data_IF_125662787741
#
_entry.id   IF_125662787741
#
_cell.length_a   1.000
_cell.length_b   1.000
_cell.length_c   1.000
_cell.angle_alpha   90.00
_cell.angle_beta   90.00
_cell.angle_gamma   90.00
#
_symmetry.space_group_name_H-M   'P 1'
#
loop_
_entity.id
_entity.type
_entity.pdbx_description
1 polymer ?
#
# COMPACT_ATOMS: atom_id res chain seq x y z
N UNK A 1 -55.28 -5.28 7.68
CA UNK A 1 -55.84 -6.36 8.26
C UNK A 1 -55.73 -7.48 7.96
N UNK A 2 -55.52 -9.24 8.28
CA UNK A 2 -55.32 -10.12 7.75
C UNK A 2 -53.95 -10.16 6.84
N UNK A 3 -53.12 -10.90 7.44
CA UNK A 3 -52.85 -12.41 7.29
C UNK A 3 -53.17 -13.46 6.23
N UNK A 4 -51.91 -14.18 5.39
CA UNK A 4 -51.40 -15.25 6.05
C UNK A 4 -50.32 -16.02 5.39
N UNK A 5 -49.30 -16.75 6.37
CA UNK A 5 -48.56 -17.88 6.02
C UNK A 5 -48.06 -18.94 4.39
N UNK A 6 -46.88 -18.88 4.80
CA UNK A 6 -46.00 -20.12 4.22
C UNK A 6 -46.56 -21.48 3.40
N UNK A 7 -46.58 -21.53 2.76
CA UNK A 7 -45.93 -23.16 2.75
C UNK A 7 -44.76 -23.50 1.31
N UNK A 8 -44.10 -24.65 2.06
CA UNK A 8 -42.79 -25.14 1.52
C UNK A 8 -43.37 -26.60 0.80
N UNK A 9 -42.67 -27.48 0.08
CA UNK A 9 -42.94 -28.80 -0.27
C UNK A 9 -41.37 -29.34 -0.98
N UNK A 10 -40.83 -30.08 -0.53
CA UNK A 10 -39.70 -30.37 -0.57
C UNK A 10 -39.58 -31.66 -1.07
N UNK A 11 -39.06 -32.11 -2.17
CA UNK A 11 -37.95 -33.75 -2.37
C UNK A 11 -37.33 -33.46 -3.32
N UNK A 12 -36.18 -34.51 -3.15
CA UNK A 12 -35.93 -35.88 -3.10
C UNK A 12 -34.93 -36.15 -1.77
N UNK A 13 -35.08 -37.50 -1.87
CA UNK A 13 -34.35 -38.13 -0.78
C UNK A 13 -33.32 -39.66 -1.08
N UNK A 14 -32.01 -39.38 -0.09
CA UNK A 14 -31.18 -40.51 -0.26
C UNK A 14 -30.69 -41.74 -1.37
N UNK A 15 -29.79 -42.63 -0.62
CA UNK A 15 -28.79 -42.99 0.09
C UNK A 15 -28.14 -44.14 -1.11
N UNK A 16 -26.50 -44.87 -1.24
CA UNK A 16 -25.86 -44.02 -0.60
C UNK A 16 -24.82 -44.92 -1.00
N UNK A 17 -23.58 -44.26 -0.62
CA UNK A 17 -22.34 -44.94 -0.43
C UNK A 17 -21.76 -46.50 -0.36
N UNK A 18 -20.86 -47.02 -1.04
CA UNK A 18 -19.69 -47.66 -0.09
C UNK A 18 -18.73 -48.31 -1.44
N UNK A 19 -17.36 -48.08 -1.06
CA UNK A 19 -15.93 -48.94 -1.73
C UNK A 19 -15.80 -49.37 -2.74
N UNK A 20 -14.77 -49.53 -3.64
CA UNK A 20 -13.65 -50.28 -3.38
C UNK A 20 -12.45 -50.23 -4.74
N UNK A 21 -10.81 -50.08 -3.98
CA UNK A 21 -9.81 -49.99 -4.47
C UNK A 21 -9.42 -51.08 -4.98
N UNK A 22 -8.81 -51.50 -6.06
CA UNK A 22 -7.35 -52.25 -6.80
C UNK A 22 -7.57 -52.69 -8.21
N UNK A 23 -6.52 -52.30 -8.94
CA UNK A 23 -5.30 -52.80 -9.36
C UNK A 23 -5.28 -53.78 -10.31
N UNK A 24 -5.11 -53.55 -11.65
CA UNK A 24 -3.90 -54.56 -12.20
C UNK A 24 -3.67 -53.55 -13.81
N UNK A 25 -2.39 -54.35 -14.00
CA UNK A 25 -2.09 -53.91 -15.57
C UNK A 25 -1.56 -55.77 -15.52
N UNK A 26 -1.09 -55.96 -16.99
CA UNK A 26 -0.15 -54.88 -18.21
C UNK A 26 -0.61 -55.38 -19.68
N UNK A 27 0.28 -54.60 -20.69
CA UNK A 27 1.01 -54.90 -21.50
C UNK A 27 0.52 -55.74 -22.73
N UNK A 28 1.32 -55.14 -24.06
CA UNK A 28 1.00 -55.97 -25.47
C UNK A 28 0.21 -55.68 -26.42
N UNK A 29 0.16 -55.60 -27.69
CA UNK A 29 0.93 -55.47 -28.21
C UNK A 29 0.41 -55.48 -29.83
N UNK A 30 1.64 -54.32 -30.42
CA UNK A 30 2.09 -54.32 -32.18
C UNK A 30 0.62 -54.91 -33.12
N UNK A 31 0.37 -54.06 -33.96
CA UNK A 31 0.62 -54.19 -35.49
C UNK A 31 0.14 -53.76 -36.83
N UNK A 32 0.08 -53.51 -37.39
CA UNK A 32 -0.01 -52.63 -38.86
C UNK A 32 -1.09 -53.26 -39.82
N UNK A 33 -1.93 -52.60 -40.93
CA UNK A 33 -2.42 -52.83 -42.18
C UNK A 33 -3.67 -51.74 -41.87
N UNK A 34 -4.06 -51.24 -43.17
CA UNK A 34 -3.93 -50.64 -44.15
C UNK A 34 -4.81 -49.95 -45.08
N UNK A 35 -4.68 -49.08 -45.75
CA UNK A 35 -5.02 -48.35 -47.06
C UNK A 35 -6.56 -48.71 -47.67
N UNK A 36 -7.11 -47.36 -48.02
CA UNK A 36 -7.92 -47.71 -49.82
C UNK A 36 -8.38 -46.10 -50.01
N UNK A 37 -7.27 -45.27 -50.36
CA UNK A 37 -7.65 -44.36 -51.94
C UNK A 37 -9.38 -44.08 -51.98
N UNK A 38 -9.62 -42.77 -52.47
CA UNK A 38 -10.25 -42.80 -53.78
C UNK A 38 -10.98 -41.24 -53.64
N UNK A 39 -10.82 -40.24 -54.62
CA UNK A 39 -10.36 -40.30 -55.45
C UNK A 39 -10.82 -38.87 -56.15
N UNK A 40 -9.50 -37.89 -56.69
CA UNK A 40 -10.30 -36.59 -57.90
C UNK A 40 -10.73 -36.85 -58.80
N UNK A 41 -11.73 -35.85 -59.74
CA UNK A 41 -11.49 -35.42 -60.64
C UNK A 41 -11.58 -33.67 -60.73
N UNK A 42 -11.09 -33.20 -61.64
CA UNK A 42 -11.12 -31.69 -62.30
C UNK A 42 -11.66 -31.37 -63.51
N UNK A 43 -12.00 -30.13 -63.26
CA UNK A 43 -11.90 -28.78 -64.49
C UNK A 43 -12.70 -27.87 -63.58
N UNK A 44 -11.83 -26.98 -63.64
CA UNK A 44 -11.66 -25.79 -64.87
C UNK A 44 -12.62 -25.19 -65.56
N UNK A 45 -12.45 -23.80 -65.29
CA UNK A 45 -13.02 -22.88 -66.33
C UNK A 45 -13.02 -21.64 -65.91
N UNK A 46 -12.31 -20.44 -66.42
CA UNK A 46 -11.54 -19.39 -66.35
C UNK A 46 -12.36 -18.21 -66.34
N UNK A 47 -12.80 -17.36 -65.45
CA UNK A 47 -13.00 -15.85 -65.78
C UNK A 47 -11.99 -14.67 -64.41
N UNK A 48 -12.48 -13.66 -64.20
CA UNK A 48 -12.44 -12.47 -63.52
C UNK A 48 -10.77 -12.27 -62.99
N UNK A 49 -9.43 -12.38 -63.82
CA UNK A 49 -8.32 -11.74 -63.92
C UNK A 49 -8.75 -9.66 -64.25
N UNK A 50 -8.83 -9.37 -63.18
CA UNK A 50 -9.72 -8.33 -62.86
C UNK A 50 -9.27 -7.53 -61.83
N UNK A 51 -9.40 -8.01 -60.29
CA UNK A 51 -9.27 -7.59 -58.93
C UNK A 51 -7.98 -7.85 -57.99
N UNK A 52 -7.01 -8.35 -58.65
CA UNK A 52 -5.81 -8.60 -57.50
C UNK A 52 -5.35 -7.55 -58.09
N UNK A 53 -4.94 -6.49 -58.85
CA UNK A 53 -3.86 -5.49 -58.93
C UNK A 53 -4.60 -4.21 -58.50
N UNK A 54 -5.70 -3.95 -58.12
CA UNK A 54 -5.94 -2.93 -57.04
C UNK A 54 -5.69 -3.25 -55.57
N UNK A 55 -5.08 -4.60 -55.38
CA UNK A 55 -5.20 -4.71 -54.02
C UNK A 55 -3.74 -4.51 -53.30
N UNK A 56 -2.84 -4.72 -54.52
CA UNK A 56 -1.39 -4.81 -54.64
C UNK A 56 -1.09 -3.05 -54.43
N UNK A 57 -1.96 -1.81 -55.24
CA UNK A 57 -1.60 -0.76 -54.89
C UNK A 57 -1.66 0.24 -53.13
N UNK A 58 -2.78 -0.22 -52.84
CA UNK A 58 -3.25 0.39 -51.31
C UNK A 58 -2.54 -0.10 -50.37
N UNK A 59 -1.76 -1.25 -50.55
CA UNK A 59 -0.49 -1.41 -49.40
C UNK A 59 0.40 -1.03 -49.43
N UNK A 60 1.45 -0.07 -50.53
CA UNK A 60 2.19 0.75 -50.78
C UNK A 60 2.28 2.16 -50.56
N UNK A 61 0.86 2.33 -49.85
CA UNK A 61 0.63 4.15 -49.62
C UNK A 61 1.02 3.99 -47.62
N UNK A 62 1.24 3.35 -47.26
CA UNK A 62 0.96 3.57 -45.77
C UNK A 62 2.62 3.05 -44.73
N UNK A 63 3.71 2.74 -45.83
CA UNK A 63 4.61 2.44 -45.68
C UNK A 63 6.10 3.56 -45.68
N UNK A 64 5.95 4.74 -45.08
CA UNK A 64 6.86 5.98 -45.18
C UNK A 64 6.96 6.19 -43.74
N UNK A 65 7.45 6.31 -42.98
CA UNK A 65 7.99 6.80 -41.64
C UNK A 65 8.72 7.64 -42.22
N UNK A 66 9.33 9.12 -41.93
CA UNK A 66 10.65 9.84 -41.69
C UNK A 66 11.86 9.85 -42.26
N UNK A 67 12.13 11.29 -42.71
CA UNK A 67 13.26 11.64 -43.47
C UNK A 67 13.41 13.07 -42.93
N UNK A 68 14.47 13.79 -41.95
CA UNK A 68 15.32 14.41 -42.09
C UNK A 68 15.02 16.08 -41.39
N UNK A 69 15.13 16.15 -40.28
CA UNK A 69 16.20 17.93 -40.09
C UNK A 69 17.07 17.74 -39.02
N UNK A 70 18.13 17.00 -38.57
CA UNK A 70 18.76 17.08 -37.76
C UNK A 70 20.00 18.32 -38.16
N UNK A 71 20.03 19.63 -37.54
CA UNK A 71 21.22 20.47 -38.02
C UNK A 71 22.33 20.35 -37.51
N UNK A 72 23.25 19.56 -38.43
CA UNK A 72 24.93 19.94 -38.08
C UNK A 72 25.13 21.34 -38.03
N UNK A 73 25.90 21.43 -36.64
CA UNK A 73 26.59 22.71 -36.25
C UNK A 73 27.79 22.18 -36.35
N UNK A 74 29.01 22.16 -37.54
CA UNK A 74 30.44 21.90 -37.37
C UNK A 74 31.21 22.57 -36.57
N UNK A 75 32.39 21.66 -35.92
CA UNK A 75 33.30 22.59 -35.06
C UNK A 75 34.17 23.41 -36.23
N UNK A 76 34.58 24.39 -35.73
CA UNK A 76 35.55 24.84 -36.37
C UNK A 76 36.98 25.24 -35.00
N UNK A 77 37.82 24.76 -35.54
CA UNK A 77 39.12 24.75 -35.14
C UNK A 77 39.73 26.49 -34.48
N UNK A 78 39.70 26.52 -33.09
CA UNK A 78 40.56 28.08 -33.10
C UNK A 78 41.46 27.76 -31.92
N UNK A 79 42.51 27.90 -31.85
CA UNK A 79 43.72 27.45 -31.28
C UNK A 79 43.83 28.97 -30.05
N UNK A 80 43.42 29.06 -29.14
CA UNK A 80 43.77 29.80 -27.34
C UNK A 80 43.62 29.13 -26.55
N UNK A 81 44.72 29.07 -25.52
CA UNK A 81 45.02 29.24 -23.92
C UNK A 81 44.09 28.79 -23.24
N UNK A 82 44.20 27.96 -21.82
CA UNK A 82 43.07 27.87 -20.78
C UNK A 82 43.96 28.90 -19.80
N UNK A 83 43.26 29.55 -19.13
CA UNK A 83 44.17 30.40 -17.85
C UNK A 83 44.10 29.26 -17.18
N UNK A 84 45.43 29.37 -16.29
CA UNK A 84 45.64 27.88 -15.21
C UNK A 84 45.36 28.35 -14.04
N UNK A 85 44.12 28.23 -13.82
CA UNK A 85 43.09 27.39 -12.37
C UNK A 85 42.61 26.15 -12.65
N UNK A 86 42.81 25.32 -12.76
CA UNK A 86 41.82 23.89 -12.80
C UNK A 86 43.22 22.46 -12.92
N UNK A 87 44.22 22.95 -13.09
CA UNK A 87 45.45 21.89 -13.03
C UNK A 87 45.62 21.34 -11.48
N UNK A 88 45.19 21.99 -10.46
CA UNK A 88 45.76 21.40 -9.27
C UNK A 88 44.66 20.06 -8.39
N UNK A 89 43.50 19.89 -9.20
CA UNK A 89 42.73 18.71 -8.49
C UNK A 89 43.10 17.38 -9.11
N UNK A 90 43.87 16.88 -9.49
CA UNK A 90 44.74 15.37 -9.85
C UNK A 90 45.55 14.40 -9.10
N UNK A 91 45.74 14.94 -7.58
CA UNK A 91 46.28 14.42 -6.44
C UNK A 91 45.92 13.89 -5.57
N UNK A 92 44.58 13.47 -5.55
CA UNK A 92 44.12 12.47 -4.38
C UNK A 92 43.68 11.29 -4.96
N UNK A 93 43.74 10.44 -3.91
CA UNK A 93 43.72 9.36 -4.24
C UNK A 93 42.08 9.11 -3.65
N UNK A 94 40.92 7.91 -4.41
CA UNK A 94 39.67 7.96 -4.14
C UNK A 94 39.49 7.86 -2.59
N UNK A 95 39.04 8.52 -1.70
CA UNK A 95 38.75 7.94 -0.54
C UNK A 95 37.19 7.11 0.05
N UNK A 96 37.72 6.40 0.93
CA UNK A 96 36.88 5.27 1.38
C UNK A 96 35.08 5.77 1.18
N UNK A 97 34.01 4.83 0.60
CA UNK A 97 32.93 4.64 0.62
C UNK A 97 33.00 4.30 2.26
N UNK A 98 32.81 5.02 3.05
CA UNK A 98 32.26 4.64 4.56
C UNK A 98 32.28 5.80 5.55
N UNK A 99 30.47 6.63 5.48
CA UNK A 99 29.87 6.90 6.50
C UNK A 99 28.93 7.25 6.30
N UNK A 100 27.87 7.27 5.41
CA UNK A 100 26.97 7.93 4.27
C UNK A 100 26.08 7.37 5.57
N UNK A 101 25.80 6.27 5.42
CA UNK A 101 24.49 5.17 6.20
C UNK A 101 24.02 5.91 7.82
N UNK A 102 25.08 6.37 8.24
CA UNK A 102 24.96 7.27 9.74
C UNK A 102 24.78 8.39 9.48
N UNK A 103 24.66 9.03 8.85
CA UNK A 103 24.08 10.57 8.69
C UNK A 103 22.51 10.26 8.03
N UNK A 104 22.75 9.92 7.33
CA UNK A 104 21.47 9.67 6.52
C UNK A 104 20.27 8.76 7.40
N UNK A 105 20.75 7.74 8.27
CA UNK A 105 19.86 7.17 9.43
C UNK A 105 19.45 8.20 10.84
N UNK A 106 20.25 9.84 11.11
CA UNK A 106 19.74 10.20 12.05
C UNK A 106 18.80 11.29 11.29
N UNK A 107 19.33 11.54 9.87
CA UNK A 107 18.41 12.31 9.07
C UNK A 107 16.88 12.08 9.27
N UNK A 108 16.71 10.44 8.97
CA UNK A 108 15.68 9.63 8.85
C UNK A 108 14.98 9.90 10.21
N UNK A 109 15.75 10.03 11.36
CA UNK A 109 15.34 9.89 12.73
C UNK A 109 14.90 11.56 13.08
N UNK A 110 15.40 12.37 12.53
CA UNK A 110 15.03 13.64 12.03
C UNK A 110 13.68 13.81 11.96
N UNK A 111 13.44 13.46 10.77
CA UNK A 111 12.15 13.66 9.86
C UNK A 111 10.81 13.07 10.86
N UNK A 112 11.40 12.07 11.10
CA UNK A 112 10.33 11.22 12.27
C UNK A 112 9.83 11.71 13.65
N UNK A 113 11.28 12.32 13.45
CA UNK A 113 10.42 13.03 14.72
C UNK A 113 10.27 14.49 14.93
N UNK A 114 10.12 14.93 13.25
CA UNK A 114 9.05 16.28 13.42
C UNK A 114 7.93 15.52 12.85
N UNK A 115 7.15 14.81 12.26
CA UNK A 115 6.09 14.31 11.98
C UNK A 115 5.57 13.74 12.80
N UNK A 116 6.53 13.10 13.93
CA UNK A 116 5.95 12.69 15.37
C UNK A 116 5.14 14.17 16.78
N UNK A 117 5.94 15.09 16.03
CA UNK A 117 5.92 16.67 16.91
C UNK A 117 4.50 16.97 16.04
N UNK A 118 4.55 16.90 14.74
CA UNK A 118 3.23 17.77 13.89
C UNK A 118 2.09 16.91 14.46
N UNK A 119 1.89 15.19 14.92
CA UNK A 119 1.23 14.72 15.42
C UNK A 119 0.95 15.13 16.19
N UNK A 120 1.34 15.51 17.52
CA UNK A 120 0.96 15.92 18.40
C UNK A 120 0.81 17.05 18.53
N UNK A 121 0.90 17.86 17.76
CA UNK A 121 0.54 19.47 17.75
C UNK A 121 -0.81 19.61 17.11
N UNK A 122 -1.29 18.51 16.34
CA UNK A 122 -2.56 18.37 15.15
C UNK A 122 -3.49 17.87 16.10
N UNK A 123 -3.37 16.94 16.49
CA UNK A 123 -4.21 16.77 17.35
C UNK A 123 -4.50 17.55 18.68
N UNK A 124 -3.55 18.03 19.25
CA UNK A 124 -3.71 19.11 19.87
C UNK A 124 -4.52 20.36 19.88
N UNK A 125 -3.97 20.69 18.36
CA UNK A 125 -4.90 21.96 17.83
C UNK A 125 -6.21 21.50 17.38
N UNK A 126 -6.60 20.14 17.07
CA UNK A 126 -8.26 19.68 16.92
C UNK A 126 -8.78 19.56 18.14
N UNK A 127 -8.40 18.68 19.27
CA UNK A 127 -8.71 19.19 20.86
C UNK A 127 -8.96 19.99 20.78
N UNK A 128 -8.16 21.16 21.27
CA UNK A 128 -8.49 22.65 21.25
C UNK A 128 -9.42 23.34 20.52
N UNK A 129 -9.97 22.94 19.12
CA UNK A 129 -11.20 23.51 18.19
C UNK A 129 -12.18 23.23 18.99
N UNK A 130 -12.43 21.94 19.66
CA UNK A 130 -13.83 21.01 20.12
C UNK A 130 -13.68 22.05 21.46
N UNK A 131 -12.95 22.65 21.97
CA UNK A 131 -13.04 22.74 23.31
C UNK A 131 -13.28 24.28 23.62
N UNK A 132 -13.46 25.37 22.03
CA UNK A 132 -13.56 27.08 22.17
C UNK A 132 -14.79 26.47 20.88
N UNK A 133 -15.21 25.83 20.14
CA UNK A 133 -16.30 25.61 19.27
C UNK A 133 -17.88 26.16 20.20
N UNK A 134 -17.96 26.03 21.62
CA UNK A 134 -19.40 25.92 21.86
C UNK A 134 -19.33 26.51 23.02
N UNK A 135 -19.15 27.62 22.50
CA UNK A 135 -19.34 29.31 24.02
C UNK A 135 -21.05 30.22 23.41
N UNK A 136 -21.61 29.36 23.19
CA UNK A 136 -23.05 30.06 22.82
C UNK A 136 -23.82 28.88 22.88
N UNK A 137 -24.83 28.97 24.10
CA UNK A 137 -26.44 28.72 23.85
C UNK A 137 -26.61 29.01 25.52
N UNK A 138 -27.91 29.22 25.87
CA UNK A 138 -28.69 29.91 27.32
C UNK A 138 -29.22 28.40 27.83
N UNK A 139 -29.03 27.73 28.81
CA UNK A 139 -29.66 26.97 29.99
C UNK A 139 -31.13 26.41 30.13
N UNK A 140 -30.97 25.15 29.71
CA UNK A 140 -32.05 24.09 30.42
C UNK A 140 -30.95 23.12 30.73
N UNK A 141 -31.93 22.93 32.48
CA UNK A 141 -31.41 22.01 33.47
C UNK A 141 -31.77 20.33 33.16
N UNK A 142 -30.66 19.88 32.87
CA UNK A 142 -30.01 18.27 32.95
C UNK A 142 -28.66 18.86 32.53
N UNK A 143 -28.29 18.53 33.98
CA UNK A 143 -26.39 18.61 34.02
C UNK A 143 -25.91 17.47 33.78
N UNK A 144 -25.74 16.88 32.56
CA UNK A 144 -25.39 15.62 31.68
C UNK A 144 -23.43 16.82 31.68
N UNK A 145 -22.77 16.04 32.85
CA UNK A 145 -21.83 16.32 32.92
C UNK A 145 -21.03 15.56 31.83
N UNK A 146 -20.85 15.59 30.39
CA UNK A 146 -19.99 15.32 29.14
C UNK A 146 -18.50 15.04 30.02
N UNK A 147 -18.28 13.68 29.72
CA UNK A 147 -16.83 13.47 30.23
C UNK A 147 -15.72 13.81 29.63
N UNK A 148 -14.84 14.58 29.46
CA UNK A 148 -14.57 15.40 28.78
C UNK A 148 -13.56 14.70 27.74
N UNK A 149 -13.38 13.54 28.25
CA UNK A 149 -12.22 12.26 27.68
C UNK A 149 -12.95 11.37 26.39
N UNK A 150 -14.33 11.69 25.83
CA UNK A 150 -15.35 11.11 25.09
C UNK A 150 -14.74 11.74 23.91
N UNK A 151 -14.31 13.00 24.21
CA UNK A 151 -13.48 13.89 22.59
C UNK A 151 -12.35 14.07 22.36
N UNK A 152 -11.72 13.47 23.16
CA UNK A 152 -10.27 13.68 22.97
C UNK A 152 -9.98 12.02 22.83
N UNK A 153 -9.46 12.39 21.37
CA UNK A 153 -8.57 11.22 21.25
C UNK A 153 -6.63 11.57 21.74
N UNK A 154 -5.67 10.34 22.02
CA UNK A 154 -4.76 10.66 22.51
C UNK A 154 -3.49 9.24 21.69
N UNK A 155 -3.15 10.06 21.68
CA UNK A 155 -1.87 9.15 21.13
C UNK A 155 -1.40 7.91 21.32
N UNK A 156 -1.32 7.08 20.32
CA UNK A 156 -0.87 5.84 20.54
C UNK A 156 0.09 5.66 21.79
N UNK A 157 -0.05 4.61 22.91
CA UNK A 157 0.52 4.40 24.14
C UNK A 157 0.17 5.41 25.92
N UNK A 158 -0.97 6.74 25.13
CA UNK A 158 -1.80 7.20 26.13
C UNK A 158 -3.23 6.99 26.54
N UNK A 159 -3.58 7.13 26.87
CA UNK A 159 -4.88 7.38 27.70
C UNK A 159 -5.41 8.16 28.36
N UNK A 160 -6.72 9.22 28.24
CA UNK A 160 -7.65 10.23 28.64
C UNK A 160 -7.87 9.87 30.03
N UNK A 161 -7.16 10.47 30.67
CA UNK A 161 -7.97 10.59 32.66
C UNK A 161 -7.97 12.30 32.64
N UNK A 162 -9.40 11.82 33.26
CA UNK A 162 -9.25 13.79 33.84
C UNK A 162 -8.46 13.69 34.95
N UNK A 163 -8.01 15.34 35.06
CA UNK A 163 -7.29 15.78 36.60
C UNK A 163 -7.76 16.63 37.49
N UNK A 164 -7.08 17.08 38.64
CA UNK A 164 -8.33 17.76 39.44
C UNK A 164 -9.13 19.09 39.31
N UNK A 165 -8.85 19.07 37.96
CA UNK A 165 -9.57 20.54 38.03
C UNK A 165 -10.61 20.37 36.41
N UNK A 166 -10.89 19.05 36.66
CA UNK A 166 -11.96 18.49 35.24
C UNK A 166 -11.59 18.52 34.19
N UNK A 167 -10.03 18.61 33.92
CA UNK A 167 -9.87 18.45 32.47
C UNK A 167 -9.29 17.28 31.74
N UNK A 168 -9.33 17.35 30.94
CA UNK A 168 -9.18 15.90 29.87
C UNK A 168 -7.78 15.93 29.61
N UNK A 169 -6.85 14.89 29.97
CA UNK A 169 -5.16 14.81 29.83
C UNK A 169 -5.05 13.64 29.42
N UNK A 170 -3.89 13.52 28.20
CA UNK A 170 -3.46 12.00 27.69
C UNK A 170 -2.13 11.29 28.66
N UNK A 171 -2.43 11.07 29.89
CA UNK A 171 -1.10 9.83 30.10
C UNK A 171 -0.98 8.97 29.68
N UNK A 172 0.35 8.09 29.77
CA UNK A 172 0.61 7.52 29.89
C UNK A 172 0.00 6.33 30.04
N UNK A 173 -0.05 5.06 29.17
CA UNK A 173 -0.82 3.84 29.76
C UNK A 173 0.09 3.03 30.75
N UNK A 174 -0.47 3.43 32.42
CA UNK A 174 -0.24 2.50 33.55
C UNK A 174 0.63 1.12 33.46
N UNK A 175 -0.30 0.52 32.79
CA UNK A 175 -0.56 -1.19 33.05
C UNK A 175 -1.24 -1.63 31.64
N UNK A 176 -0.46 -2.89 31.13
CA UNK A 176 -0.63 -3.32 29.49
C UNK A 176 -1.29 -5.13 29.73
N UNK A 177 -2.09 -5.07 29.27
CA UNK A 177 -3.14 -6.56 29.21
C UNK A 177 -2.21 -7.52 28.79
N UNK A 178 -1.49 -8.36 29.87
CA UNK A 178 -0.93 -9.56 29.58
C UNK A 178 -1.42 -10.48 28.49
N UNK A 179 -1.17 -10.45 26.96
CA UNK A 179 -0.91 -11.64 26.05
C UNK A 179 -0.39 -12.90 26.09
N UNK A 180 -0.69 -13.75 25.61
CA UNK A 180 -0.48 -14.97 25.55
C UNK A 180 -0.66 -15.71 24.36
N UNK A 181 -0.59 -15.16 23.43
CA UNK A 181 -0.68 -15.77 22.32
C UNK A 181 0.63 -15.19 21.45
N UNK A 182 1.43 -15.88 21.22
CA UNK A 182 2.73 -15.52 20.34
C UNK A 182 2.06 -14.91 19.03
N UNK A 183 1.29 -14.79 18.52
CA UNK A 183 0.73 -13.75 17.59
C UNK A 183 0.44 -12.39 17.72
N UNK A 184 0.06 -12.17 18.84
CA UNK A 184 0.02 -10.65 19.62
C UNK A 184 0.93 -9.87 20.25
N UNK A 185 2.01 -10.58 20.09
CA UNK A 185 3.42 -10.56 20.50
C UNK A 185 3.27 -9.66 19.17
N UNK A 186 5.13 -8.37 19.45
CA UNK A 186 5.49 -7.80 18.18
C UNK A 186 6.86 -7.53 18.33
N UNK A 187 7.39 -8.01 16.95
CA UNK A 187 8.97 -7.92 17.16
C UNK A 187 9.48 -6.27 16.66
N UNK A 188 10.37 -5.67 17.32
CA UNK A 188 10.92 -4.59 16.91
C UNK A 188 11.64 -4.05 16.09
N UNK A 189 12.10 -2.96 15.79
CA UNK A 189 13.01 -2.66 14.83
C UNK A 189 14.76 -2.80 15.51
N UNK A 190 14.70 -2.92 17.17
CA UNK A 190 16.00 -3.41 17.56
C UNK A 190 15.67 -4.92 17.60
N UNK A 191 14.98 -6.00 17.05
CA UNK A 191 14.64 -7.14 16.90
C UNK A 191 14.68 -7.60 18.16
N UNK A 192 14.08 -6.85 19.38
CA UNK A 192 12.98 -7.56 20.61
C UNK A 192 12.14 -7.56 20.60
N UNK A 193 11.46 -8.72 21.36
CA UNK A 193 10.34 -9.58 21.06
C UNK A 193 9.63 -8.74 22.33
N UNK A 194 8.70 -8.11 22.29
CA UNK A 194 7.76 -7.78 23.41
C UNK A 194 6.25 -8.10 23.27
N UNK A 195 5.94 -9.05 24.48
CA UNK A 195 4.86 -8.81 25.01
C UNK A 195 3.27 -8.57 24.41
N UNK A 196 3.33 -7.68 23.87
CA UNK A 196 1.91 -6.81 23.21
C UNK A 196 2.95 -5.28 22.45
N UNK A 197 1.94 -4.92 21.75
CA UNK A 197 2.28 -3.57 21.18
C UNK A 197 2.06 -2.20 22.16
N UNK A 198 0.96 -2.57 22.95
CA UNK A 198 0.62 -1.82 24.07
C UNK A 198 1.81 -1.62 25.27
N UNK A 199 2.75 -2.59 25.08
CA UNK A 199 3.98 -2.36 26.11
C UNK A 199 5.00 -1.45 25.34
N UNK A 200 5.36 -1.48 23.62
CA UNK A 200 6.13 -1.17 22.98
C UNK A 200 5.26 0.49 23.27
N UNK A 201 4.32 0.53 22.43
CA UNK A 201 4.12 2.10 22.50
C UNK A 201 3.77 2.92 24.48
N UNK A 202 3.31 1.88 25.16
CA UNK A 202 3.96 2.02 26.65
C UNK A 202 5.49 2.92 27.14
N UNK A 203 5.96 2.19 26.44
CA UNK A 203 7.64 1.96 26.58
C UNK A 203 8.06 3.66 26.03
N UNK A 204 7.73 3.72 24.22
CA UNK A 204 7.70 4.74 23.53
C UNK A 204 7.17 6.17 24.94
N UNK A 205 6.06 6.35 25.01
CA UNK A 205 5.14 7.11 25.85
C UNK A 205 6.64 7.59 27.05
N UNK A 206 6.68 6.60 27.76
CA UNK A 206 7.31 7.20 29.34
C UNK A 206 8.85 7.05 29.27
N UNK A 207 9.35 7.00 27.71
CA UNK A 207 10.25 7.78 27.34
C UNK A 207 10.47 9.23 26.72
N UNK A 208 9.13 9.82 26.06
CA UNK A 208 9.00 10.91 26.03
C UNK A 208 8.95 11.94 27.21
N UNK A 209 8.09 11.12 27.85
CA UNK A 209 7.78 12.09 29.36
C UNK A 209 8.92 12.06 29.98
N UNK A 210 9.99 11.37 29.67
CA UNK A 210 11.26 11.86 30.92
C UNK A 210 11.01 10.83 31.56
N UNK A 211 10.51 10.18 31.95
CA UNK A 211 10.11 8.84 33.51
C UNK A 211 11.21 8.08 33.46
N UNK A 212 11.20 7.92 35.19
CA UNK A 212 12.68 6.87 35.60
C UNK A 212 11.86 5.92 35.35
N UNK A 213 10.96 5.37 34.40
CA UNK A 213 10.24 4.18 34.01
C UNK A 213 11.07 3.98 32.60
N UNK A 214 11.51 4.64 32.27
CA UNK A 214 12.14 4.76 30.53
C UNK A 214 13.19 3.88 30.50
N UNK A 215 13.41 2.58 29.93
CA UNK A 215 14.45 1.46 29.87
C UNK A 215 15.69 1.80 29.48
N UNK A 216 15.84 3.07 28.61
CA UNK A 216 16.78 4.16 28.10
C UNK A 216 16.61 4.84 27.05
N UNK A 217 17.12 5.70 26.73
CA UNK A 217 16.85 6.43 25.09
C UNK A 217 16.79 6.18 24.00
N UNK A 218 17.44 4.88 24.04
CA UNK A 218 17.05 3.95 22.43
C UNK A 218 15.14 4.24 22.24
N UNK A 219 14.73 4.01 23.04
CA UNK A 219 13.12 3.82 23.29
C UNK A 219 12.25 4.89 22.93
N UNK A 220 13.06 5.71 22.82
CA UNK A 220 12.19 7.52 22.31
C UNK A 220 11.32 7.14 20.92
N UNK A 221 12.34 6.00 19.79
CA UNK A 221 11.99 5.92 18.63
C UNK A 221 11.81 4.44 18.25
N UNK A 222 11.48 4.11 19.42
CA UNK A 222 10.55 2.39 19.20
C UNK A 222 10.03 2.38 18.38
N UNK A 223 10.23 1.36 17.27
CA UNK A 223 8.54 1.39 16.57
C UNK A 223 8.58 -0.71 16.44
N UNK A 224 7.40 -0.89 16.20
CA UNK A 224 7.14 -2.11 15.66
C UNK A 224 7.19 -2.48 14.62
N UNK A 225 8.11 -3.31 14.08
CA UNK A 225 8.43 -3.75 12.76
C UNK A 225 7.51 -5.18 12.25
N UNK A 226 6.92 -5.64 13.26
CA UNK A 226 5.79 -6.38 12.67
C UNK A 226 5.27 -7.34 13.90
N UNK A 227 4.04 -7.95 13.47
CA UNK A 227 3.30 -8.62 14.77
C UNK A 227 3.64 -10.15 14.21
N UNK A 228 3.67 -10.54 15.98
CA UNK A 228 4.48 -11.95 16.16
C UNK A 228 5.65 -11.88 16.86
N UNK A 229 6.46 -13.06 17.22
CA UNK A 229 7.57 -13.05 18.19
C UNK A 229 9.02 -13.13 17.11
N UNK A 230 9.99 -12.45 17.61
CA UNK A 230 11.07 -11.74 16.39
C UNK A 230 11.45 -13.11 15.92
N UNK A 231 12.13 -13.40 14.72
CA UNK A 231 12.21 -14.44 14.17
C UNK A 231 12.94 -14.10 12.73
N UNK A 232 14.37 -15.08 12.73
CA UNK A 232 15.00 -14.64 11.20
C UNK A 232 14.01 -14.55 9.60
N UNK A 233 14.16 -13.34 8.96
CA UNK A 233 13.27 -13.47 8.02
C UNK A 233 14.35 -13.09 6.66
N UNK A 234 13.98 -14.05 5.28
CA UNK A 234 14.50 -14.45 4.35
C UNK A 234 14.56 -13.21 3.17
N UNK A 235 15.40 -12.64 3.25
CA UNK A 235 15.93 -11.76 1.95
C UNK A 235 14.77 -11.72 1.10
N UNK A 236 14.46 -10.56 0.42
CA UNK A 236 13.89 -10.26 -0.67
C UNK A 236 14.53 -10.70 -2.15
N UNK A 237 14.04 -12.09 -2.89
CA UNK A 237 14.87 -12.32 -4.26
C UNK A 237 13.91 -11.37 -5.26
N UNK A 238 15.48 -10.96 -6.25
CA UNK A 238 15.10 -10.13 -7.73
C UNK A 238 13.66 -10.72 -8.25
N UNK A 239 13.77 -11.71 -8.38
CA UNK A 239 12.21 -12.45 -8.31
C UNK A 239 11.08 -12.50 -7.92
N UNK A 240 11.13 -12.35 -6.52
CA UNK A 240 9.70 -12.03 -5.54
C UNK A 240 9.72 -10.56 -5.92
N UNK A 241 10.44 -9.80 -5.80
CA UNK A 241 10.48 -8.33 -6.32
C UNK A 241 9.76 -7.98 -7.17
N UNK A 242 9.98 -8.48 -8.40
CA UNK A 242 9.86 -8.09 -9.61
C UNK A 242 8.07 -9.09 -9.83
N UNK A 243 7.64 -9.25 -8.91
CA UNK A 243 6.29 -9.74 -9.05
C UNK A 243 5.84 -8.83 -8.13
N UNK A 244 5.97 -8.42 -6.36
CA UNK A 244 5.76 -7.52 -5.32
C UNK A 244 4.51 -6.78 -5.86
N UNK A 245 5.05 -5.94 -7.03
CA UNK A 245 4.27 -4.73 -6.92
C UNK A 245 2.74 -5.46 -7.96
N UNK A 246 2.21 -6.74 -8.32
CA UNK A 246 1.42 -6.87 -8.75
C UNK A 246 0.33 -7.76 -8.11
N UNK A 247 1.08 -8.66 -7.10
CA UNK A 247 0.41 -9.10 -5.53
C UNK A 247 0.16 -8.18 -5.15
N UNK A 248 1.19 -7.11 -4.64
CA UNK A 248 0.12 -5.69 -4.07
C UNK A 248 -0.91 -5.13 -4.99
N UNK A 249 -1.23 -4.89 -6.04
CA UNK A 249 -2.29 -4.32 -6.59
C UNK A 249 -3.37 -4.70 -6.32
N UNK A 250 -3.41 -6.61 -6.65
CA UNK A 250 -3.78 -7.27 -6.46
C UNK A 250 -5.01 -7.79 -4.86
N UNK A 251 -3.90 -7.69 -3.82
CA UNK A 251 -4.44 -7.67 -2.32
C UNK A 251 -4.81 -6.08 -2.57
N UNK A 252 -4.43 -5.14 -2.72
CA UNK A 252 -4.98 -4.01 -2.14
C UNK A 252 -6.86 -4.05 -3.02
N UNK A 253 -6.39 -4.30 -4.28
CA UNK A 253 -8.01 -4.20 -4.50
C UNK A 253 -9.44 -5.49 -3.92
N UNK A 254 -8.86 -6.63 -3.74
CA UNK A 254 -9.09 -7.50 -2.88
C UNK A 254 -9.80 -6.95 -1.30
N UNK A 255 -8.65 -6.20 -0.37
CA UNK A 255 -8.99 -5.59 0.55
C UNK A 255 -10.24 -5.01 0.40
N UNK A 256 -10.49 -3.70 -0.34
CA UNK A 256 -11.59 -2.61 -1.19
C UNK A 256 -13.06 -3.26 -1.49
N UNK A 257 -12.74 -4.65 -2.29
CA UNK A 257 -13.76 -5.31 -2.08
C UNK A 257 -14.65 -5.93 -1.02
N UNK A 258 -13.47 -6.35 0.38
CA UNK A 258 -14.31 -7.16 1.47
C UNK A 258 -14.82 -5.40 2.33
N UNK A 259 -14.01 -4.62 1.71
CA UNK A 259 -14.03 -3.28 3.04
C UNK A 259 -15.62 -3.47 2.32
N UNK A 260 -15.98 -2.60 0.97
CA UNK A 260 -17.21 -2.80 0.58
C UNK A 260 -18.35 -4.01 0.83
N UNK A 261 -18.07 -4.77 0.71
CA UNK A 261 -19.14 -6.09 0.93
C UNK A 261 -19.27 -5.78 2.59
N UNK A 262 -18.84 -5.61 3.37
CA UNK A 262 -18.79 -5.00 5.09
C UNK A 262 -19.27 -3.84 5.17
N UNK A 263 -19.55 -3.21 3.82
CA UNK A 263 -19.95 -1.76 4.13
C UNK A 263 -19.32 -0.85 5.28
N UNK A 264 -17.78 -1.02 5.08
CA UNK A 264 -17.03 -0.43 6.21
C UNK A 264 -16.29 1.23 5.27
N UNK A 265 -16.39 1.04 4.04
CA UNK A 265 -16.27 1.87 2.99
C UNK A 265 -17.00 3.18 3.20
N UNK A 266 -16.42 4.49 3.33
CA UNK A 266 -17.33 5.79 2.80
C UNK A 266 -17.77 5.44 1.47
N UNK A 267 -18.61 6.14 1.55
CA UNK A 267 -19.92 6.00 0.18
C UNK A 267 -19.57 6.74 -0.56
N UNK A 268 -18.51 7.55 -1.21
CA UNK A 268 -17.59 8.22 -2.01
C UNK A 268 -16.45 6.68 -2.92
N UNK A 269 -15.60 6.00 -1.31
CA UNK A 269 -15.19 4.59 -1.94
C UNK A 269 -15.72 3.65 -2.54
N UNK A 270 -16.84 3.07 -1.96
CA UNK A 270 -18.04 2.05 -2.26
C UNK A 270 -18.81 2.83 -3.87
N UNK A 271 -17.93 4.22 -4.46
CA UNK A 271 -18.48 4.23 -5.98
C UNK A 271 -17.43 3.93 -6.92
N UNK A 272 -16.32 4.25 -6.16
CA UNK A 272 -14.76 3.49 -6.69
C UNK A 272 -14.97 2.15 -6.70
N UNK A 273 -14.78 1.33 -5.95
CA UNK A 273 -14.88 -0.35 -5.97
C UNK A 273 -15.74 -0.64 -7.01
N UNK A 274 -17.22 -0.24 -6.88
CA UNK A 274 -18.03 -0.75 -8.05
C UNK A 274 -17.75 -0.22 -9.70
N UNK A 275 -17.07 0.74 -9.82
CA UNK A 275 -16.23 1.35 -11.39
C UNK A 275 -15.06 0.43 -11.07
N UNK A 276 -14.48 0.01 -10.00
CA UNK A 276 -12.94 -1.46 -10.66
C UNK A 276 -13.58 -2.49 -10.52
N UNK A 277 -14.92 -3.03 -10.60
CA UNK A 277 -15.60 -4.35 -10.46
C UNK A 277 -15.21 -4.28 -12.18
N UNK A 278 -16.50 -3.16 -12.50
CA UNK A 278 -17.16 -2.92 -13.96
C UNK A 278 -15.60 -2.83 -15.05
N UNK A 279 -14.78 -2.02 -14.69
CA UNK A 279 -13.67 -1.41 -15.86
C UNK A 279 -12.12 -2.25 -15.07
N UNK A 280 -11.92 -2.85 -16.03
CA UNK A 280 -10.19 -3.23 -15.67
C UNK A 280 -9.33 -2.64 -15.50
N UNK A 281 -9.19 -1.21 -16.41
CA UNK A 281 -8.47 -0.21 -16.18
C UNK A 281 -8.32 0.40 -14.87
N UNK A 282 -9.67 0.66 -14.62
CA UNK A 282 -9.59 1.42 -13.45
C UNK A 282 -9.20 0.94 -12.09
N UNK A 283 -9.49 -0.68 -12.33
CA UNK A 283 -9.90 -1.86 -11.62
C UNK A 283 -8.06 -1.78 -9.69
N UNK A 284 -7.38 -1.72 -10.42
CA UNK A 284 -6.14 -1.15 -9.65
C UNK A 284 -5.86 0.05 -9.07
N UNK A 285 -5.70 1.31 -10.13
CA UNK A 285 -5.90 2.26 -9.70
C UNK A 285 -6.96 3.03 -9.18
N UNK A 286 -8.18 2.68 -8.93
CA UNK A 286 -9.52 2.98 -7.79
C UNK A 286 -8.70 2.17 -6.09
N UNK A 287 -8.07 0.93 -6.23
CA UNK A 287 -7.68 0.48 -4.94
C UNK A 287 -6.49 1.28 -4.93
N UNK A 288 -5.73 1.50 -5.66
CA UNK A 288 -4.13 2.09 -5.06
C UNK A 288 -4.28 3.98 -4.72
N UNK A 289 -5.81 4.44 -5.20
CA UNK A 289 -6.01 5.54 -5.26
C UNK A 289 -6.38 5.56 -3.28
N UNK A 290 -7.81 5.08 -3.46
CA UNK A 290 -8.36 4.76 -2.14
C UNK A 290 -7.26 4.28 -1.01
N UNK A 291 -6.33 3.19 -1.00
CA UNK A 291 -5.82 2.95 -0.11
C UNK A 291 -4.59 3.88 0.46
N UNK A 292 -4.45 4.74 -0.87
CA UNK A 292 -3.42 6.10 -0.59
C UNK A 292 -3.69 6.71 0.76
N UNK A 293 -5.19 7.77 -0.07
CA UNK A 293 -6.04 8.37 1.27
C UNK A 293 -6.50 7.64 2.62
N UNK A 294 -6.80 6.21 2.30
CA UNK A 294 -6.99 5.39 3.73
C UNK A 294 -5.57 5.21 4.23
N UNK A 295 -4.46 5.93 3.94
CA UNK A 295 -3.06 5.75 4.85
C UNK A 295 -3.02 7.77 5.12
N UNK A 296 -2.95 8.20 4.22
CA UNK A 296 -3.13 10.05 4.23
C UNK A 296 -4.31 10.53 5.05
N UNK A 297 -4.45 9.94 6.39
CA UNK A 297 -5.14 10.65 7.18
C UNK A 297 -4.91 11.51 8.28
N UNK A 298 -3.37 11.46 8.31
CA UNK A 298 -3.08 12.41 9.70
C UNK A 298 -2.22 13.79 8.79
N UNK A 299 -2.95 14.71 9.29
CA UNK A 299 -2.86 16.15 8.43
C UNK A 299 -3.22 16.62 7.29
N UNK A 300 -3.28 15.44 6.45
CA UNK A 300 -4.06 15.23 4.59
C UNK A 300 -2.99 15.79 3.96
N UNK A 301 -1.99 16.36 4.14
CA UNK A 301 -0.98 16.92 3.80
C UNK A 301 -0.41 16.83 2.02
N UNK A 302 -1.19 15.60 1.91
CA UNK A 302 -1.24 14.88 0.08
C UNK A 302 0.26 13.72 -0.06
N UNK A 303 1.26 13.14 1.39
CA UNK A 303 1.75 12.08 1.12
C UNK A 303 1.40 11.31 1.77
N UNK A 304 2.17 10.33 1.97
CA UNK A 304 1.94 9.19 2.96
C UNK A 304 3.32 8.78 3.78
N UNK A 305 3.56 9.29 5.06
CA UNK A 305 4.66 8.77 5.92
C UNK A 305 4.99 7.89 6.20
N UNK A 306 6.16 7.51 7.12
CA UNK A 306 6.58 6.27 7.43
C UNK A 306 5.71 6.01 8.20
N UNK A 307 4.89 6.49 9.10
CA UNK A 307 4.09 6.52 10.34
C UNK A 307 2.96 5.69 9.60
N UNK A 308 2.08 6.55 8.73
CA UNK A 308 0.87 5.95 8.27
C UNK A 308 1.24 4.78 7.49
N UNK A 309 2.13 4.56 6.84
CA UNK A 309 2.61 2.86 5.92
C UNK A 309 2.45 1.93 7.42
N UNK A 310 2.17 2.32 8.49
CA UNK A 310 2.19 1.12 9.92
C UNK A 310 0.96 -0.31 9.37
N UNK A 311 0.04 0.45 9.65
CA UNK A 311 -1.01 -0.37 8.89
C UNK A 311 -1.24 -1.64 7.99
N UNK A 312 -0.20 -1.21 6.98
CA UNK A 312 0.48 -2.42 5.82
C UNK A 312 1.39 -2.81 6.29
N UNK A 313 2.21 -2.37 6.80
CA UNK A 313 3.73 -2.98 6.96
C UNK A 313 3.60 -4.22 7.88
N UNK A 314 3.43 -3.53 8.93
CA UNK A 314 3.56 -4.57 10.27
C UNK A 314 2.54 -6.11 10.46
N UNK A 315 1.66 -5.40 9.52
CA UNK A 315 0.70 -6.66 9.86
C UNK A 315 0.79 -7.48 8.46
N UNK A 316 1.73 -7.28 8.04
CA UNK A 316 1.87 -7.95 6.81
C UNK A 316 3.18 -8.72 6.52
N UNK A 317 4.39 -8.04 6.95
CA UNK A 317 5.81 -8.31 7.09
C UNK A 317 6.15 -9.78 7.77
N UNK A 318 5.72 -9.67 8.31
CA UNK A 318 5.57 -11.51 8.91
C UNK A 318 5.11 -12.75 8.04
N UNK A 319 3.97 -12.14 7.08
CA UNK A 319 3.45 -12.90 5.53
C UNK A 319 4.35 -13.23 4.35
N UNK A 320 4.77 -11.58 3.86
CA UNK A 320 5.35 -11.43 2.94
C UNK A 320 6.53 -10.10 3.38
N UNK A 321 8.06 -10.46 3.48
CA UNK A 321 9.11 -10.38 3.62
C UNK A 321 9.10 -8.85 2.46
N UNK A 322 9.03 -9.33 1.51
CA UNK A 322 8.94 -7.98 0.69
C UNK A 322 8.96 -6.88 0.63
N UNK A 323 7.40 -6.69 1.72
CA UNK A 323 6.99 -5.21 2.05
C UNK A 323 7.85 -4.75 2.64
N UNK A 324 8.71 -4.75 3.44
CA UNK A 324 9.66 -3.34 3.59
C UNK A 324 10.14 -2.77 2.46
N UNK A 325 11.11 -3.58 1.78
CA UNK A 325 12.32 -3.32 0.91
C UNK A 325 11.48 -2.87 -0.34
N UNK A 326 9.91 -3.09 -0.79
CA UNK A 326 8.87 -2.39 -1.73
C UNK A 326 8.65 -1.09 -1.73
N UNK A 327 8.03 -0.72 -0.13
CA UNK A 327 7.83 0.45 0.08
C UNK A 327 9.45 1.21 0.59
N UNK A 328 10.07 0.76 0.89
CA UNK A 328 11.64 1.28 0.69
C UNK A 328 12.17 2.13 -0.37
N UNK A 329 11.23 0.94 -1.74
CA UNK A 329 11.57 1.54 -3.16
C UNK A 329 10.45 2.35 -3.66
N UNK A 330 9.88 2.67 -3.17
CA UNK A 330 8.47 3.68 -3.69
C UNK A 330 9.36 4.95 -3.30
N UNK A 331 9.96 5.42 -2.52
CA UNK A 331 10.62 6.57 -2.31
C UNK A 331 11.43 6.97 -2.70
N UNK A 332 11.36 7.44 -4.14
CA UNK A 332 12.53 7.80 -5.11
C UNK A 332 13.24 8.89 -4.53
N UNK A 333 12.93 9.65 -4.39
CA UNK A 333 13.91 11.03 -4.21
C UNK A 333 14.70 10.91 -2.05
N UNK A 334 14.26 9.87 -1.56
CA UNK A 334 14.42 9.66 -0.22
C UNK A 334 14.14 10.85 0.78
N UNK A 335 12.59 11.21 1.05
CA UNK A 335 12.34 12.51 1.57
C UNK A 335 11.60 12.08 2.71
N UNK A 336 11.49 10.47 2.96
CA UNK A 336 10.51 9.41 3.76
C UNK A 336 8.81 9.59 3.62
N UNK A 337 8.66 10.52 2.93
CA UNK A 337 6.97 10.24 2.33
C UNK A 337 7.02 9.89 0.32
N UNK A 338 5.71 9.06 0.53
CA UNK A 338 5.43 8.89 -0.98
C UNK A 338 4.10 9.28 -1.30
N UNK A 339 4.67 10.03 -2.13
CA UNK A 339 3.32 10.69 -3.04
C UNK A 339 2.68 9.67 -3.70
N UNK A 340 1.31 10.57 -4.85
CA UNK A 340 0.15 9.58 -5.23
C UNK A 340 0.93 8.92 -6.20
N UNK A 341 2.18 10.18 -6.96
CA UNK A 341 2.67 9.54 -7.72
C UNK A 341 3.54 8.53 -8.00
N UNK A 342 4.22 8.38 -6.64
CA UNK A 342 5.37 7.60 -6.89
C UNK A 342 4.92 6.30 -6.16
N UNK A 343 3.64 6.13 -5.26
CA UNK A 343 2.84 5.14 -4.50
C UNK A 343 2.43 4.12 -6.39
N UNK A 344 1.95 5.33 -7.22
CA UNK A 344 1.40 4.61 -8.44
C UNK A 344 2.53 3.83 -9.27
N UNK A 345 3.59 5.03 -9.73
CA UNK A 345 4.48 4.42 -10.22
C UNK A 345 5.16 3.35 -9.90
N UNK A 346 5.86 2.87 -8.03
CA UNK A 346 5.73 1.81 -7.75
C UNK A 346 4.82 0.66 -7.81
N UNK A 347 3.29 1.09 -7.69
CA UNK A 347 2.36 0.12 -8.28
C UNK A 347 2.48 -0.33 -9.74
N UNK A 348 3.38 0.51 -10.72
CA UNK A 348 3.65 0.53 -11.73
C UNK A 348 2.15 0.53 -12.49
N UNK A 349 1.27 1.35 -12.63
CA UNK A 349 0.25 1.85 -12.69
C UNK A 349 0.25 3.14 -13.81
N UNK A 350 -0.37 3.29 -14.60
CA UNK A 350 -0.56 4.86 -15.44
C UNK A 350 -0.52 6.37 -14.76
N UNK A 351 0.22 6.89 -15.12
CA UNK A 351 0.22 8.14 -14.16
C UNK A 351 -1.47 9.28 -14.37
N UNK A 352 -1.65 8.94 -16.07
CA UNK A 352 -2.90 9.77 -16.08
C UNK A 352 -3.80 8.79 -16.03
N UNK A 353 -3.99 8.16 -15.21
CA UNK A 353 -4.97 7.31 -14.86
C UNK A 353 -5.05 7.66 -13.11
N UNK A 354 -4.56 8.08 -12.63
CA UNK A 354 -3.90 8.64 -11.17
C UNK A 354 -4.34 9.41 -10.80
N UNK A 355 -5.61 9.87 -11.01
CA UNK A 355 -6.19 11.36 -10.35
C UNK A 355 -6.30 11.21 -8.67
N UNK A 356 -5.91 12.23 -7.92
CA UNK A 356 -6.16 12.74 -6.72
C UNK A 356 -8.14 12.73 -6.34
N UNK A 357 -8.17 12.20 -5.37
CA UNK A 357 -9.62 11.94 -5.38
C UNK A 357 -9.89 12.13 -4.02
N UNK A 358 -9.35 12.43 -3.15
CA UNK A 358 -9.32 11.92 -1.21
C UNK A 358 -10.39 12.62 -1.16
N UNK A 359 -10.32 14.36 -1.44
CA UNK A 359 -10.89 15.55 -0.87
C UNK A 359 -12.91 15.31 -1.60
N UNK A 360 -13.31 13.76 -2.08
CA UNK A 360 -14.78 13.48 -2.43
C UNK A 360 -15.67 13.23 -1.14
N UNK A 361 -14.59 13.09 -0.04
CA UNK A 361 -15.14 12.23 1.24
C UNK A 361 -16.11 13.45 2.25
N UNK A 362 -15.62 14.86 2.20
CA UNK A 362 -16.70 15.79 3.12
C UNK A 362 -17.76 16.18 2.22
N UNK A 363 -18.35 15.39 1.36
CA UNK A 363 -19.55 15.87 0.79
C UNK A 363 -20.79 14.94 1.25
N UNK A 364 -20.34 13.81 1.61
CA UNK A 364 -21.46 12.42 1.78
C UNK A 364 -21.75 12.36 3.45
N UNK A 365 -21.30 13.44 4.53
CA UNK A 365 -21.39 13.83 5.84
C UNK A 365 -22.38 14.84 6.15
N UNK A 366 -23.78 14.59 5.62
CA UNK A 366 -24.95 15.05 5.83
C UNK A 366 -26.21 13.78 6.40
#
# INVERSE_FOLDING_TARGET
MNFSIKKIVVVACNKAVVLRSRSQTPQWGWHILALSKHKEPTARGDIMKGQLFFLAVLIAAFCSTEAVRRRHRRLRTTTTTEPAMFAAARLFPPALHRTDTEAEHIELAMAEKLDERRFQEAEKARVNELMNGDSNEEADNEVFMDDPCLKVHCSAGRVCEIDEHGDAVCNCIKECPYETDSRRKVCTQSNETWTSDCEVYRQRCLCLDGSELCRGPQYHHVQIEYYGECREMPECTESEMADFPRRMRDWLFNIMRDMAERRELPAHFMRMEREAESNLTRRWTNAAIWKWCDLDTHDNDRFVSRHELFPIRAPLMALEHCIAPFLDLCDEDTDHRITLAEWGKCLQLDEYELEDRCDEISDDAV
#
